data_IF_611778951629
#
_entry.id   IF_611778951629
#
_cell.length_a   1.000
_cell.length_b   1.000
_cell.length_c   1.000
_cell.angle_alpha   90.00
_cell.angle_beta   90.00
_cell.angle_gamma   90.00
#
_symmetry.space_group_name_H-M   'P 1'
#
loop_
_entity.id
_entity.type
_entity.pdbx_description
1 polymer ?
#
# COMPACT_ATOMS: atom_id res chain seq x y z
N UNK A 1 -23.22 -1.58 5.47
CA UNK A 1 -21.96 -1.80 4.84
C UNK A 1 -21.17 -3.19 4.10
N UNK A 2 -20.98 -3.50 3.04
CA UNK A 2 -20.18 -4.74 2.81
C UNK A 2 -19.56 -4.75 3.57
N UNK A 3 -18.83 -6.13 3.72
CA UNK A 3 -17.58 -6.65 4.32
C UNK A 3 -16.16 -6.01 3.60
N UNK A 4 -15.49 -6.01 4.74
CA UNK A 4 -14.15 -4.85 4.33
C UNK A 4 -13.31 -6.46 3.11
N UNK A 5 -12.69 -5.30 2.06
CA UNK A 5 -11.73 -6.15 1.90
C UNK A 5 -10.52 -5.92 1.55
N UNK A 6 -9.32 -6.79 2.10
CA UNK A 6 -8.27 -5.77 1.89
C UNK A 6 -7.60 -5.65 0.67
N UNK A 7 -7.12 -4.35 0.03
CA UNK A 7 -7.23 -3.72 -1.01
C UNK A 7 -5.53 -3.69 -1.21
N UNK A 8 -4.79 -3.62 0.10
CA UNK A 8 -3.03 -3.15 -0.64
C UNK A 8 -2.87 -3.84 1.25
N UNK A 9 -1.97 -4.43 1.36
CA UNK A 9 -0.75 -4.41 2.72
C UNK A 9 0.65 -3.83 2.28
N UNK A 10 1.25 -3.08 3.23
CA UNK A 10 2.56 -3.17 3.13
C UNK A 10 3.27 -3.54 3.91
N UNK A 11 4.29 -4.67 3.86
CA UNK A 11 5.10 -5.27 4.83
C UNK A 11 6.79 -4.64 4.51
N UNK A 12 7.22 -4.31 5.54
CA UNK A 12 9.00 -3.94 6.00
C UNK A 12 9.46 -5.66 6.20
N UNK A 13 10.84 -5.98 5.99
CA UNK A 13 11.66 -7.13 6.17
C UNK A 13 12.75 -6.19 7.00
N UNK A 14 13.48 -6.72 7.95
CA UNK A 14 14.74 -5.77 8.16
C UNK A 14 15.93 -7.18 8.17
N UNK A 15 17.22 -7.21 7.74
CA UNK A 15 17.78 -7.83 7.62
C UNK A 15 19.18 -7.40 8.12
N UNK A 16 20.02 -8.32 8.15
CA UNK A 16 21.65 -7.91 8.35
C UNK A 16 22.21 -7.80 6.95
N UNK A 17 21.58 -7.53 6.00
CA UNK A 17 22.65 -7.37 4.70
C UNK A 17 22.68 -5.90 4.83
N UNK A 18 23.46 -5.22 4.12
CA UNK A 18 24.00 -3.89 3.62
C UNK A 18 24.60 -3.94 2.31
N UNK A 19 23.87 -3.28 1.27
CA UNK A 19 24.26 -3.14 0.14
C UNK A 19 24.69 -1.71 -0.61
N UNK A 20 26.13 -2.02 -1.55
CA UNK A 20 25.79 -1.09 -2.54
C UNK A 20 24.77 -1.27 -3.76
N UNK A 21 23.63 -0.03 -3.50
CA UNK A 21 22.82 -0.32 -4.47
C UNK A 21 23.09 -0.02 -5.81
N UNK A 22 24.39 0.38 -6.46
CA UNK A 22 24.53 0.88 -7.77
C UNK A 22 25.49 -0.27 -8.18
N UNK A 23 26.11 -1.33 -6.83
CA UNK A 23 26.79 -2.68 -7.36
C UNK A 23 25.46 -3.90 -7.52
N UNK A 24 24.67 -3.48 -6.68
CA UNK A 24 23.23 -4.23 -6.87
C UNK A 24 22.40 -4.16 -8.13
N UNK A 25 22.45 -2.86 -8.58
CA UNK A 25 21.65 -2.80 -9.59
C UNK A 25 22.11 -3.32 -10.96
N UNK A 26 23.68 -3.63 -11.18
CA UNK A 26 24.16 -4.20 -12.01
C UNK A 26 24.30 -5.98 -12.49
N UNK A 27 23.77 -6.38 -10.96
CA UNK A 27 24.47 -7.98 -10.56
C UNK A 27 22.73 -8.77 -10.12
N UNK A 28 21.65 -8.06 -9.85
CA UNK A 28 20.20 -8.62 -9.65
C UNK A 28 20.08 -9.44 -11.02
N UNK A 29 19.62 -10.72 -11.43
CA UNK A 29 20.01 -11.18 -12.17
C UNK A 29 18.27 -11.34 -12.71
N UNK A 30 17.42 -10.96 -14.24
CA UNK A 30 16.40 -11.00 -14.81
C UNK A 30 16.07 -12.82 -14.92
N UNK A 31 14.97 -12.83 -14.18
CA UNK A 31 14.68 -14.59 -14.27
C UNK A 31 13.07 -14.88 -14.11
N UNK A 32 12.50 -15.83 -14.23
CA UNK A 32 11.05 -16.09 -14.31
C UNK A 32 10.64 -15.15 -12.97
N UNK A 33 11.14 -15.24 -11.42
CA UNK A 33 10.88 -14.34 -10.59
C UNK A 33 11.16 -13.06 -10.80
N UNK A 34 12.15 -12.52 -11.04
CA UNK A 34 12.62 -11.12 -11.16
C UNK A 34 12.43 -11.03 -12.46
N UNK A 35 11.12 -10.07 -12.32
CA UNK A 35 10.89 -9.65 -13.98
C UNK A 35 10.93 -8.34 -14.53
N UNK A 36 11.76 -7.12 -13.22
CA UNK A 36 11.60 -6.03 -13.49
C UNK A 36 12.80 -5.20 -12.55
N UNK A 37 13.78 -4.90 -12.49
CA UNK A 37 14.53 -3.72 -11.96
C UNK A 37 14.65 -2.49 -12.83
N UNK A 38 14.77 -1.58 -11.41
CA UNK A 38 14.81 -0.24 -11.92
C UNK A 38 15.68 0.68 -10.40
N UNK A 39 16.28 1.51 -11.10
CA UNK A 39 16.92 2.71 -10.31
C UNK A 39 16.91 3.83 -10.31
N UNK A 40 16.25 5.01 -10.11
CA UNK A 40 16.44 6.38 -10.59
C UNK A 40 17.94 6.56 -10.94
N UNK A 41 17.52 7.45 -12.44
CA UNK A 41 18.89 7.84 -13.16
C UNK A 41 19.78 6.72 -13.91
N UNK A 42 19.37 5.56 -13.80
CA UNK A 42 19.60 4.51 -14.39
C UNK A 42 18.54 3.42 -15.45
N UNK A 43 19.05 3.23 -16.49
CA UNK A 43 17.95 2.27 -16.84
C UNK A 43 17.48 1.17 -16.51
N UNK A 44 15.82 1.44 -16.73
CA UNK A 44 15.27 -0.02 -16.00
C UNK A 44 15.54 -1.06 -17.25
N UNK A 45 15.61 -2.42 -16.34
CA UNK A 45 15.72 -3.56 -16.86
C UNK A 45 14.01 -4.59 -16.68
N UNK A 46 13.36 -5.07 -17.89
CA UNK A 46 12.70 -5.93 -17.80
C UNK A 46 11.31 -4.96 -18.06
N UNK A 47 10.55 -6.02 -17.66
CA UNK A 47 8.87 -5.22 -18.01
C UNK A 47 7.94 -5.84 -16.57
N UNK A 48 7.30 -4.66 -16.27
CA UNK A 48 5.92 -5.27 -15.49
C UNK A 48 4.56 -4.67 -15.91
N UNK A 49 3.50 -5.50 -15.83
CA UNK A 49 2.12 -4.77 -15.82
C UNK A 49 1.82 -3.27 -15.79
N UNK A 50 2.61 -2.68 -14.83
CA UNK A 50 2.42 -1.27 -14.23
C UNK A 50 3.08 0.06 -15.51
N UNK A 51 4.07 -1.00 -16.16
CA UNK A 51 4.85 -0.03 -17.70
C UNK A 51 3.62 -0.10 -18.56
N UNK A 52 2.61 -1.32 -18.95
CA UNK A 52 1.46 -1.43 -19.60
C UNK A 52 0.74 -0.38 -19.69
N UNK A 53 0.51 0.46 -18.27
CA UNK A 53 -0.68 0.72 -18.40
C UNK A 53 -0.64 2.66 -18.74
N UNK A 54 -1.27 3.37 -19.90
CA UNK A 54 -0.82 4.52 -19.90
C UNK A 54 -1.64 5.46 -19.42
N UNK A 55 -1.08 6.02 -18.32
CA UNK A 55 -1.34 7.23 -17.56
C UNK A 55 -1.75 8.41 -18.15
N UNK A 56 -3.40 8.83 -18.31
CA UNK A 56 -4.26 9.82 -18.42
C UNK A 56 -2.68 11.07 -18.12
N UNK A 57 -2.04 11.60 -19.15
CA UNK A 57 -1.18 13.00 -19.05
C UNK A 57 -2.27 13.75 -18.66
N UNK A 58 -2.36 15.17 -17.75
CA UNK A 58 -3.13 15.76 -17.62
C UNK A 58 -2.35 16.77 -18.68
N UNK A 59 -2.74 17.62 -20.03
CA UNK A 59 -2.07 18.58 -21.24
C UNK A 59 -1.39 19.69 -19.81
N UNK A 60 -2.22 19.97 -19.30
CA UNK A 60 -1.59 21.29 -18.43
C UNK A 60 -0.73 21.31 -17.12
N UNK A 61 -0.99 19.59 -16.76
CA UNK A 61 -0.44 19.58 -14.88
C UNK A 61 1.51 20.63 -15.50
N UNK A 62 1.86 21.15 -14.31
CA UNK A 62 3.31 21.99 -14.15
C UNK A 62 3.82 20.77 -14.10
N UNK A 63 5.44 20.74 -15.23
CA UNK A 63 6.23 20.10 -14.45
C UNK A 63 6.51 19.91 -13.51
N UNK A 64 6.55 19.17 -12.66
CA UNK A 64 6.50 18.78 -11.19
C UNK A 64 8.26 18.22 -10.85
N UNK A 65 8.98 19.55 -10.21
CA UNK A 65 10.28 19.42 -9.98
C UNK A 65 10.86 17.83 -9.41
N UNK A 66 11.23 16.88 -10.27
CA UNK A 66 11.95 15.66 -10.08
C UNK A 66 12.61 15.31 -8.84
N UNK A 67 12.44 16.61 -7.61
CA UNK A 67 13.01 16.24 -6.68
C UNK A 67 12.19 15.67 -5.23
N UNK A 68 12.49 14.27 -5.22
CA UNK A 68 12.54 14.24 -3.66
C UNK A 68 13.92 12.92 -3.17
N UNK A 69 14.96 13.11 -2.87
CA UNK A 69 16.06 12.73 -2.30
C UNK A 69 15.74 11.34 -1.60
N UNK A 70 14.07 11.25 -1.75
CA UNK A 70 14.06 9.80 -0.95
C UNK A 70 14.07 8.11 -1.85
N UNK A 71 14.69 8.37 -3.16
CA UNK A 71 14.61 7.01 -4.46
C UNK A 71 15.86 7.45 -4.71
N UNK A 72 17.15 7.61 -4.11
CA UNK A 72 18.45 7.63 -4.78
C UNK A 72 18.82 6.45 -3.95
N UNK A 73 18.67 6.29 -2.58
CA UNK A 73 19.06 4.91 -1.92
C UNK A 73 18.46 3.31 -2.05
N UNK A 74 17.65 3.54 -3.47
CA UNK A 74 16.76 2.33 -3.02
C UNK A 74 16.90 1.60 -4.71
N UNK A 75 17.01 0.57 -4.62
CA UNK A 75 16.76 -0.23 -6.25
C UNK A 75 15.00 -0.93 -5.76
N UNK A 76 13.99 -0.77 -7.08
CA UNK A 76 13.16 -1.20 -7.05
C UNK A 76 12.80 -2.10 -7.89
N UNK A 77 12.21 -3.63 -7.53
CA UNK A 77 12.23 -4.79 -8.41
C UNK A 77 10.79 -4.85 -7.99
N UNK A 78 10.44 -5.58 -9.62
CA UNK A 78 8.83 -6.71 -9.33
C UNK A 78 9.54 -7.94 -9.45
N UNK A 79 8.69 -8.67 -9.15
CA UNK A 79 9.13 -10.23 -8.99
C UNK A 79 7.41 -10.74 -8.89
N UNK A 80 7.47 -11.58 -9.84
CA UNK A 80 6.40 -12.61 -9.67
C UNK A 80 6.22 -13.70 -8.91
N UNK A 81 5.10 -13.42 -8.28
CA UNK A 81 4.93 -15.02 -7.08
C UNK A 81 3.95 -15.79 -7.73
N UNK A 82 4.14 -17.01 -7.90
CA UNK A 82 3.49 -17.89 -8.23
C UNK A 82 1.97 -18.11 -8.01
N UNK A 83 1.67 -18.29 -6.54
CA UNK A 83 0.84 -18.05 -5.48
C UNK A 83 1.19 -19.49 -5.01
N UNK A 84 -0.24 -20.18 -4.51
CA UNK A 84 -0.09 -21.34 -4.37
C UNK A 84 -1.23 -22.38 -4.76
N UNK A 85 -2.00 -22.33 -6.15
CA UNK A 85 -3.25 -22.84 -6.59
C UNK A 85 -3.99 -22.05 -5.81
N UNK A 86 -4.51 -22.02 -4.82
CA UNK A 86 -5.61 -20.93 -3.95
C UNK A 86 -5.25 -19.68 -4.60
N UNK A 87 -4.39 -19.03 -4.53
CA UNK A 87 -3.88 -17.81 -4.44
C UNK A 87 -3.59 -17.89 -6.24
N UNK A 88 -3.59 -16.86 -7.02
CA UNK A 88 -3.32 -16.02 -7.81
C UNK A 88 -1.86 -15.96 -8.19
N UNK A 89 -1.77 -16.50 -9.02
CA UNK A 89 -0.27 -15.64 -9.93
C UNK A 89 -0.58 -14.01 -9.44
N UNK A 90 0.84 -12.81 -8.85
CA UNK A 90 0.48 -12.14 -8.46
C UNK A 90 2.12 -11.08 -8.72
N UNK A 91 2.33 -9.97 -9.20
CA UNK A 91 3.53 -8.91 -9.35
C UNK A 91 3.69 -8.21 -7.99
N UNK A 92 4.34 -8.64 -6.95
CA UNK A 92 5.42 -8.17 -5.83
C UNK A 92 6.15 -7.06 -6.23
N UNK A 93 5.84 -5.92 -5.79
CA UNK A 93 6.80 -4.89 -5.99
C UNK A 93 7.47 -4.25 -4.44
N UNK A 94 9.00 -4.78 -4.91
CA UNK A 94 9.77 -4.54 -3.37
C UNK A 94 10.96 -3.62 -4.11
N UNK A 95 10.62 -2.94 -2.78
CA UNK A 95 12.12 -1.98 -2.54
C UNK A 95 13.23 -2.48 -1.78
N UNK A 96 14.32 -2.51 -2.55
CA UNK A 96 15.72 -2.72 -1.37
C UNK A 96 16.57 -0.92 -1.05
N UNK A 97 16.50 -1.30 0.18
CA UNK A 97 17.09 0.11 0.80
C UNK A 97 18.58 -0.06 0.62
N UNK A 98 19.66 0.55 1.24
CA UNK A 98 20.89 0.38 1.30
C UNK A 98 21.52 -0.30 2.73
N UNK A 99 20.67 -0.19 3.44
CA UNK A 99 21.16 -0.44 5.14
C UNK A 99 19.72 -1.94 5.32
N UNK A 100 19.65 -2.75 4.30
CA UNK A 100 18.99 -3.89 4.48
C UNK A 100 17.78 -4.17 4.70
N UNK A 101 17.11 -3.19 4.67
CA UNK A 101 15.47 -2.63 4.76
C UNK A 101 14.84 -3.01 3.58
N UNK A 102 14.00 -4.19 3.34
CA UNK A 102 12.86 -4.39 2.07
C UNK A 102 11.57 -4.17 2.32
N UNK A 103 11.01 -3.42 1.55
CA UNK A 103 9.95 -2.73 1.45
C UNK A 103 9.17 -2.77 0.32
N UNK A 104 7.42 -4.11 0.88
CA UNK A 104 7.00 -4.55 -0.19
C UNK A 104 5.72 -4.64 -0.43
N UNK A 105 5.47 -4.00 -1.38
CA UNK A 105 4.21 -3.74 -1.43
C UNK A 105 3.06 -4.55 -2.59
N UNK A 106 2.16 -4.25 -2.59
CA UNK A 106 1.01 -4.83 -3.22
C UNK A 106 0.82 -6.43 -3.09
N UNK A 107 0.91 -6.64 -1.72
CA UNK A 107 0.56 -7.53 -0.60
C UNK A 107 -0.62 -8.11 -0.57
N UNK A 108 -1.25 -8.98 -0.74
CA UNK A 108 -2.57 -9.25 -0.63
C UNK A 108 -3.08 -10.14 0.65
N UNK A 109 -1.67 -11.07 0.92
CA UNK A 109 -1.48 -12.28 1.67
C UNK A 109 -0.13 -12.54 2.09
N UNK A 110 -0.11 -13.35 3.57
CA UNK A 110 1.07 -13.10 3.91
C UNK A 110 2.26 -14.57 3.18
N UNK A 111 1.26 -15.52 2.68
CA UNK A 111 2.32 -15.98 1.79
C UNK A 111 2.83 -15.05 0.42
N UNK A 112 2.62 -14.18 -0.15
CA UNK A 112 2.67 -13.40 -0.98
C UNK A 112 4.50 -12.81 -0.81
N UNK A 113 4.36 -12.40 0.85
CA UNK A 113 5.57 -11.96 0.96
C UNK A 113 6.47 -12.61 1.42
N UNK A 114 6.18 -14.00 2.34
CA UNK A 114 7.39 -14.29 2.74
C UNK A 114 7.67 -15.46 1.56
N UNK A 115 7.27 -15.82 0.71
CA UNK A 115 7.36 -16.69 -0.87
C UNK A 115 8.56 -15.46 -1.42
N UNK A 116 7.86 -14.47 -1.46
CA UNK A 116 9.03 -13.50 -2.54
C UNK A 116 10.28 -12.89 -1.80
N UNK A 117 10.35 -12.87 -0.59
CA UNK A 117 11.72 -12.20 0.50
C UNK A 117 12.36 -13.52 0.36
N UNK A 118 12.01 -14.89 0.74
CA UNK A 118 12.73 -16.37 0.26
C UNK A 118 13.65 -16.39 -0.59
N UNK A 119 12.50 -16.02 -1.94
CA UNK A 119 13.42 -16.39 -2.95
C UNK A 119 14.23 -15.20 -3.32
N UNK A 120 13.62 -13.67 -3.19
CA UNK A 120 14.86 -12.49 -3.33
C UNK A 120 16.03 -12.73 -2.12
N UNK A 121 16.03 -12.91 -1.08
CA UNK A 121 17.31 -13.30 -0.63
C UNK A 121 18.40 -14.66 -0.64
N UNK A 122 17.41 -15.62 -1.43
CA UNK A 122 18.71 -16.36 -2.09
C UNK A 122 19.30 -16.33 -3.17
N UNK A 123 18.49 -15.52 -4.03
CA UNK A 123 19.11 -15.08 -5.54
C UNK A 123 19.80 -13.89 -4.77
N UNK A 124 19.94 -12.62 -4.15
CA UNK A 124 20.94 -11.77 -3.97
C UNK A 124 21.79 -12.36 -3.37
N UNK A 125 21.65 -13.43 -2.48
CA UNK A 125 23.18 -14.05 -1.68
C UNK A 125 23.82 -15.34 -2.61
N UNK A 126 23.55 -15.58 -3.65
CA UNK A 126 23.93 -16.94 -4.45
C UNK A 126 24.60 -15.47 -5.23
N UNK A 127 23.97 -14.45 -5.68
CA UNK A 127 24.53 -13.67 -7.16
C UNK A 127 25.23 -12.04 -7.36
N UNK A 128 25.26 -11.97 -5.86
CA UNK A 128 25.26 -10.33 -5.33
C UNK A 128 26.01 -10.09 -4.56
N UNK A 129 27.27 -11.08 -4.00
CA UNK A 129 27.99 -11.32 -2.67
C UNK A 129 28.72 -10.03 -3.19
N UNK A 130 29.19 -9.36 -4.39
CA UNK A 130 29.81 -8.77 -4.01
C UNK A 130 29.36 -6.74 -4.41
N UNK A 131 28.13 -6.92 -4.31
CA UNK A 131 27.31 -5.66 -3.66
C UNK A 131 27.03 -5.71 -2.39
N UNK A 132 27.49 -6.68 -1.33
CA UNK A 132 27.30 -6.28 -0.33
C UNK A 132 28.38 -5.66 0.32
N UNK A 133 28.26 -4.23 1.11
CA UNK A 133 29.21 -3.63 1.65
C UNK A 133 30.03 -4.74 2.75
N UNK A 134 29.73 -5.59 3.30
CA UNK A 134 29.82 -6.07 4.73
C UNK A 134 29.48 -7.89 4.14
N UNK A 135 30.01 -9.08 4.34
CA UNK A 135 29.41 -10.16 3.86
C UNK A 135 29.29 -10.59 5.41
N UNK A 136 28.41 -11.24 6.01
CA UNK A 136 28.24 -11.92 7.16
C UNK A 136 28.20 -13.06 6.79
N UNK A 137 28.52 -14.06 7.72
CA UNK A 137 28.49 -15.34 7.49
C UNK A 137 27.44 -15.96 7.09
N UNK A 138 26.26 -15.69 7.50
CA UNK A 138 24.94 -16.29 6.55
C UNK A 138 23.91 -14.98 6.88
N UNK A 139 23.31 -14.38 5.59
CA UNK A 139 21.85 -13.87 5.60
C UNK A 139 20.58 -14.41 6.93
N UNK A 140 20.16 -13.17 7.50
CA UNK A 140 19.18 -13.43 8.46
C UNK A 140 17.93 -12.34 8.33
N UNK A 141 16.99 -12.85 8.44
CA UNK A 141 15.42 -11.74 8.58
C UNK A 141 15.27 -11.62 10.14
N UNK A 142 15.85 -10.36 10.05
CA UNK A 142 15.60 -9.90 11.49
C UNK A 142 14.51 -9.64 12.67
N UNK A 143 13.52 -8.86 11.03
CA UNK A 143 12.31 -8.41 11.47
C UNK A 143 11.29 -8.46 10.18
N UNK A 144 10.35 -9.07 10.39
CA UNK A 144 9.20 -8.82 9.69
C UNK A 144 8.33 -7.85 10.02
N UNK A 145 7.54 -6.76 9.73
CA UNK A 145 6.87 -5.95 10.39
C UNK A 145 5.18 -5.66 9.28
N UNK A 146 4.68 -5.75 9.54
CA UNK A 146 2.93 -4.82 8.72
C UNK A 146 3.21 -3.78 8.92
N UNK A 147 3.20 -2.49 7.74
CA UNK A 147 3.25 -1.46 7.87
C UNK A 147 1.80 -0.65 7.57
N UNK A 148 0.98 -1.47 6.97
CA UNK A 148 -0.04 -0.60 6.83
C UNK A 148 -1.08 -1.77 5.85
N UNK A 149 -2.37 -1.55 5.85
CA UNK A 149 -3.15 -2.58 5.58
C UNK A 149 -4.75 -1.58 5.13
N UNK A 150 -4.75 -1.58 3.90
CA UNK A 150 -5.83 -0.73 3.38
C UNK A 150 -7.11 -1.80 2.72
N UNK A 151 -8.21 -1.59 3.35
CA UNK A 151 -9.20 -2.61 3.53
C UNK A 151 -10.25 -1.45 2.03
N UNK A 152 -11.28 -1.64 1.52
CA UNK A 152 -12.29 -1.27 0.95
C UNK A 152 -13.53 -2.07 1.14
N UNK A 153 -14.54 -1.10 1.44
CA UNK A 153 -15.98 -1.22 1.87
C UNK A 153 -16.69 -0.88 0.70
N UNK A 154 -17.87 -1.10 0.98
CA UNK A 154 -19.38 0.14 -0.02
C UNK A 154 -20.06 0.25 0.89
N UNK A 155 -21.36 1.17 1.07
CA UNK A 155 -22.66 1.48 1.44
C UNK A 155 -23.32 0.45 0.85
N UNK A 156 -24.24 0.15 1.48
CA UNK A 156 -25.37 -1.29 0.55
C UNK A 156 -26.14 0.29 -0.34
N UNK A 157 -26.01 1.19 0.26
CA UNK A 157 -27.26 1.80 -0.62
C UNK A 157 -26.63 2.14 -2.18
N UNK A 158 -27.71 2.13 -2.93
CA UNK A 158 -27.14 2.54 -4.77
C UNK A 158 -27.17 4.04 -4.99
N UNK A 159 -27.57 4.84 -3.94
CA UNK A 159 -27.60 6.37 -3.79
C UNK A 159 -26.25 6.99 -3.42
N UNK A 160 -25.96 7.71 -4.15
CA UNK A 160 -24.38 8.79 -4.25
C UNK A 160 -24.63 9.59 -3.11
N UNK A 161 -23.77 9.49 -1.94
CA UNK A 161 -23.18 10.22 -0.91
C UNK A 161 -23.19 11.74 -1.35
N UNK A 162 -23.85 12.35 -0.55
CA UNK A 162 -23.71 14.41 -0.38
C UNK A 162 -22.38 14.68 0.63
N UNK A 163 -21.39 14.08 -0.16
CA UNK A 163 -20.24 14.41 0.64
C UNK A 163 -20.37 15.61 1.61
N UNK A 164 -20.41 16.90 1.48
CA UNK A 164 -20.11 18.25 1.97
C UNK A 164 -21.49 17.77 2.86
N UNK A 165 -22.98 17.83 2.34
CA UNK A 165 -23.58 17.22 3.98
C UNK A 165 -23.10 16.22 5.16
N UNK A 166 -22.34 15.51 4.82
CA UNK A 166 -21.55 14.09 5.43
C UNK A 166 -20.72 15.04 6.52
N UNK A 167 -19.81 15.54 5.57
CA UNK A 167 -18.80 16.69 6.55
C UNK A 167 -19.09 17.36 7.41
N UNK A 168 -20.86 18.08 7.07
CA UNK A 168 -21.23 19.33 7.97
C UNK A 168 -21.75 18.25 9.06
N UNK A 169 -22.72 17.50 8.47
CA UNK A 169 -23.63 16.52 9.63
C UNK A 169 -22.11 15.94 10.94
N UNK A 170 -20.98 15.57 10.76
CA UNK A 170 -20.03 14.87 11.82
C UNK A 170 -19.46 16.40 11.95
N UNK A 171 -19.26 17.25 11.11
CA UNK A 171 -19.04 18.44 12.33
C UNK A 171 -19.99 19.28 13.28
N UNK A 172 -21.22 18.99 12.84
CA UNK A 172 -21.91 19.67 13.45
C UNK A 172 -22.65 18.35 15.11
N UNK A 173 -22.05 17.18 14.82
CA UNK A 173 -22.14 15.93 16.44
C UNK A 173 -21.11 16.13 17.08
N UNK A 174 -19.96 17.62 16.79
CA UNK A 174 -18.66 17.21 17.84
C UNK A 174 -18.90 15.86 18.61
N UNK A 175 -18.46 14.63 18.15
CA UNK A 175 -18.30 13.72 18.66
C UNK A 175 -16.81 13.86 18.89
N UNK A 176 -16.28 13.29 20.38
CA UNK A 176 -14.86 13.24 21.23
C UNK A 176 -14.51 12.13 19.93
N UNK A 177 -12.99 12.86 19.80
CA UNK A 177 -12.16 11.51 19.19
C UNK A 177 -12.15 11.14 17.18
N UNK A 178 -13.45 12.12 17.42
CA UNK A 178 -14.02 11.95 15.84
C UNK A 178 -13.60 13.63 14.81
N UNK A 179 -12.66 13.24 13.98
CA UNK A 179 -12.78 14.66 13.36
C UNK A 179 -12.46 13.71 11.52
N UNK A 180 -12.73 15.31 10.98
CA UNK A 180 -13.05 15.14 9.80
C UNK A 180 -12.50 16.52 8.85
N UNK A 181 -12.46 16.18 7.39
CA UNK A 181 -11.47 16.70 6.34
C UNK A 181 -12.46 16.67 4.80
N UNK A 182 -13.00 17.95 4.56
CA UNK A 182 -13.05 17.76 3.21
C UNK A 182 -12.73 18.99 2.39
N UNK A 183 -12.00 18.56 1.26
CA UNK A 183 -11.83 19.57 0.39
C UNK A 183 -11.49 19.32 -1.40
N UNK A 184 -12.85 19.53 -1.57
CA UNK A 184 -12.89 18.55 -3.10
C UNK A 184 -11.93 18.79 -4.24
N UNK A 185 -10.92 20.27 -3.80
CA UNK A 185 -10.44 20.71 -5.24
C UNK A 185 -8.76 19.72 -5.03
N UNK A 186 -8.33 19.69 -3.90
CA UNK A 186 -7.26 18.89 -3.08
C UNK A 186 -7.19 17.36 -3.00
N UNK A 187 -8.71 16.53 -2.70
CA UNK A 187 -9.45 15.22 -2.82
C UNK A 187 -10.63 15.25 -2.63
N UNK A 188 -10.99 14.21 -3.74
CA UNK A 188 -12.47 13.81 -3.92
C UNK A 188 -13.05 13.11 -2.85
N UNK A 189 -12.61 12.54 -1.68
CA UNK A 189 -12.93 11.65 -0.53
C UNK A 189 -13.41 12.88 1.02
N UNK A 190 -14.42 12.12 1.45
CA UNK A 190 -14.49 13.09 2.89
C UNK A 190 -13.35 12.19 3.69
N UNK A 191 -12.20 12.65 4.44
CA UNK A 191 -11.26 12.20 5.54
C UNK A 191 -11.51 11.78 6.98
N UNK A 192 -11.90 10.61 7.46
CA UNK A 192 -12.99 10.99 8.69
C UNK A 192 -11.49 9.95 9.43
N UNK A 193 -11.17 10.99 10.08
CA UNK A 193 -10.52 10.05 11.42
C UNK A 193 -10.92 9.89 12.89
N UNK A 194 -10.83 8.70 13.02
CA UNK A 194 -11.39 8.45 14.19
C UNK A 194 -10.47 7.57 15.01
N UNK A 195 -10.14 8.48 16.45
CA UNK A 195 -8.88 8.10 17.50
C UNK A 195 -9.72 7.32 18.61
N UNK A 196 -8.93 6.94 19.58
CA UNK A 196 -7.66 6.97 19.50
C UNK A 196 -6.71 5.91 18.53
N UNK A 197 -7.18 5.84 17.81
CA UNK A 197 -6.36 4.53 16.70
C UNK A 197 -6.19 6.26 15.22
N UNK A 198 -4.66 5.09 14.59
CA UNK A 198 -4.57 5.86 13.56
C UNK A 198 -5.47 5.33 11.85
N UNK A 199 -6.70 5.34 12.27
CA UNK A 199 -7.76 5.06 11.82
C UNK A 199 -8.14 6.42 10.77
N UNK A 200 -8.28 6.06 9.41
CA UNK A 200 -9.09 6.80 8.82
C UNK A 200 -9.88 6.40 7.33
N UNK A 201 -10.88 6.68 7.40
CA UNK A 201 -12.12 6.29 6.67
C UNK A 201 -12.26 7.46 5.76
N UNK A 202 -11.78 7.28 4.22
CA UNK A 202 -12.12 8.21 2.85
C UNK A 202 -13.35 7.76 2.22
N UNK A 203 -14.22 8.15 2.53
CA UNK A 203 -15.56 7.90 1.87
C UNK A 203 -15.82 9.16 0.86
N UNK A 204 -16.15 8.02 -0.65
CA UNK A 204 -16.58 8.82 -1.91
C UNK A 204 -18.10 8.85 -2.18
N UNK A 205 -18.35 9.91 -3.33
CA UNK A 205 -19.57 10.05 -3.94
C UNK A 205 -19.99 8.70 -3.92
N UNK A 206 -19.61 7.89 -4.62
CA UNK A 206 -19.52 6.29 -5.33
C UNK A 206 -20.81 5.50 -4.25
N UNK A 207 -20.61 5.60 -2.86
CA UNK A 207 -20.62 5.09 -1.48
C UNK A 207 -19.22 4.46 -1.42
N UNK A 208 -18.07 4.33 -1.90
CA UNK A 208 -16.80 3.53 -1.43
C UNK A 208 -16.78 3.71 -0.68
N UNK A 209 -15.58 3.33 0.36
CA UNK A 209 -14.66 3.41 1.12
C UNK A 209 -13.42 3.05 1.60
N UNK A 210 -12.82 3.91 1.69
CA UNK A 210 -11.19 3.19 1.89
C UNK A 210 -11.05 3.40 3.16
N UNK A 211 -10.67 2.14 4.17
CA UNK A 211 -10.05 2.02 5.71
C UNK A 211 -8.38 2.12 5.38
N UNK A 212 -8.02 2.84 5.98
CA UNK A 212 -6.51 3.10 6.35
C UNK A 212 -5.99 3.30 7.78
N UNK A 213 -4.92 3.12 8.18
CA UNK A 213 -4.21 3.47 9.65
C UNK A 213 -4.12 1.88 9.97
N UNK A 214 -4.56 0.90 9.37
CA UNK A 214 -4.81 -0.74 10.08
C UNK A 214 -3.34 -1.42 9.72
N UNK A 215 -2.97 -1.96 10.81
CA UNK A 215 -1.87 -2.19 11.00
C UNK A 215 -2.15 -4.36 11.46
N UNK A 216 -3.18 -4.61 11.66
CA UNK A 216 -3.47 -5.86 12.14
C UNK A 216 -4.91 -6.28 11.89
N UNK A 217 -5.09 -7.82 10.73
CA UNK A 217 -6.39 -7.73 10.59
C UNK A 217 -7.57 -7.62 11.27
N UNK A 218 -7.06 -7.92 12.30
CA UNK A 218 -8.20 -7.45 13.26
C UNK A 218 -9.03 -6.52 13.84
N UNK A 219 -8.73 -5.37 13.41
CA UNK A 219 -8.92 -3.72 13.70
C UNK A 219 -9.27 -3.61 13.04
N UNK A 220 -9.43 -4.26 11.20
CA UNK A 220 -10.73 -4.26 10.40
C UNK A 220 -12.27 -4.38 10.72
N UNK A 221 -12.35 -5.26 11.26
CA UNK A 221 -13.81 -5.14 11.93
C UNK A 221 -14.32 -4.16 13.45
N UNK A 222 -13.31 -3.60 13.94
CA UNK A 222 -13.71 -3.06 15.32
C UNK A 222 -13.84 -1.50 14.30
N UNK A 223 -12.89 -1.55 13.33
CA UNK A 223 -13.04 -0.08 12.39
C UNK A 223 -14.19 0.15 11.58
N UNK A 224 -14.77 -1.01 11.34
CA UNK A 224 -15.91 -1.08 10.35
C UNK A 224 -17.18 -0.55 11.84
N UNK A 225 -16.75 -1.21 13.10
CA UNK A 225 -18.72 -1.63 13.81
C UNK A 225 -18.12 0.02 14.19
N UNK A 226 -17.03 0.82 14.32
CA UNK A 226 -16.92 2.11 14.87
C UNK A 226 -17.49 3.07 14.09
N UNK A 227 -17.46 2.87 12.18
CA UNK A 227 -17.87 3.57 11.05
C UNK A 227 -19.30 3.45 10.82
N UNK A 228 -19.88 1.95 11.45
CA UNK A 228 -20.73 2.14 11.24
C UNK A 228 -21.86 2.60 12.34
N UNK A 229 -21.62 2.96 13.19
CA UNK A 229 -21.87 3.70 14.77
C UNK A 229 -21.80 5.06 14.22
N UNK A 230 -21.19 5.83 13.64
CA UNK A 230 -20.78 6.97 13.09
C UNK A 230 -22.05 7.14 12.01
N UNK A 231 -22.27 6.30 10.97
CA UNK A 231 -22.85 6.40 10.29
C UNK A 231 -24.14 6.76 10.46
N UNK A 232 -24.55 5.84 11.10
CA UNK A 232 -25.63 5.89 11.75
C UNK A 232 -26.42 6.75 12.74
N UNK A 233 -25.47 7.48 13.44
CA UNK A 233 -25.31 8.96 14.13
C UNK A 233 -25.88 10.00 12.73
N UNK A 234 -24.83 10.21 11.55
CA UNK A 234 -25.01 11.34 10.55
C UNK A 234 -25.63 11.48 9.52
N UNK A 235 -25.70 10.60 9.27
CA UNK A 235 -26.61 9.47 7.80
C UNK A 235 -28.01 10.07 8.03
N UNK A 236 -28.29 10.64 7.65
CA UNK A 236 -30.46 10.68 7.40
C UNK A 236 -30.71 9.09 7.18
N UNK A 237 -31.66 8.76 8.03
CA UNK A 237 -32.13 7.41 7.93
C UNK A 237 -32.95 7.61 6.56
N UNK A 238 -33.01 6.91 5.86
CA UNK A 238 -34.21 6.57 4.61
C UNK A 238 -35.32 6.19 4.98
N UNK A 239 -35.92 6.88 4.95
CA UNK A 239 -37.37 6.37 5.00
C UNK A 239 -37.59 5.26 4.37
N UNK A 240 -38.20 4.20 5.05
CA UNK A 240 -38.63 3.10 3.95
C UNK A 240 -39.61 3.53 3.46
N UNK A 241 -39.60 3.58 1.88
CA UNK A 241 -40.97 3.75 1.19
C UNK A 241 -41.58 2.14 1.86
N UNK A 242 -43.46 3.08 1.82
CA UNK A 242 -43.84 1.90 2.13
C UNK A 242 -44.58 0.73 1.16
#
# INVERSE_FOLDING_TARGET
MESPTLSTMVVLYTTNLKFDTTKLLDCIPLNEHIIKVEKRGFPKRGESKRDKIKRRVKKDAPEKPTTTGFCHNSITLVMMNDGDGALPKKEITIKIFQNGVFHLTGVLHDLYDTCSIRILLSTLWESCKDALKEVPEKYEVLERRVVLMNYTTKLLSNETIAREALYNNIRAAKLEHITCQYDPDVYPGVKIHIGPHNWTAKVFRTGKIILTGITDHKESDDFMKSLQTLFASVLPTTPKKP
#
